data_IF_041467787596
#
_entry.id   IF_041467787596
#
_cell.length_a   1.000
_cell.length_b   1.000
_cell.length_c   1.000
_cell.angle_alpha   90.00
_cell.angle_beta   90.00
_cell.angle_gamma   90.00
#
_symmetry.space_group_name_H-M   'P 1'
#
loop_
_entity.id
_entity.type
_entity.pdbx_description
1 polymer ?
#
# COMPACT_ATOMS: atom_id res chain seq x y z
N UNK A 1 7.78 21.42 -26.29
CA UNK A 1 8.15 21.61 -24.40
C UNK A 1 8.37 20.24 -23.91
N UNK A 2 9.11 20.46 -23.27
CA UNK A 2 9.25 18.98 -21.85
C UNK A 2 8.82 19.43 -20.78
N UNK A 3 7.82 18.23 -20.35
CA UNK A 3 7.35 18.27 -18.55
C UNK A 3 7.92 17.55 -17.56
N UNK A 4 8.41 18.62 -16.86
CA UNK A 4 8.88 17.38 -15.55
C UNK A 4 7.91 16.97 -14.58
N UNK A 5 7.76 16.22 -13.95
CA UNK A 5 6.93 15.70 -12.96
C UNK A 5 7.56 14.67 -12.20
N UNK A 6 7.67 15.41 -10.90
CA UNK A 6 8.02 14.70 -9.69
C UNK A 6 7.08 13.96 -8.80
N UNK A 7 7.29 12.67 -8.89
CA UNK A 7 6.06 11.89 -8.18
C UNK A 7 6.63 11.30 -6.99
N UNK A 8 5.88 11.65 -5.94
CA UNK A 8 5.86 11.30 -4.41
C UNK A 8 5.32 9.89 -4.22
N UNK A 9 6.01 8.77 -3.90
CA UNK A 9 4.66 7.30 -3.90
C UNK A 9 5.45 6.12 -2.13
N UNK A 10 4.11 6.19 -1.98
CA UNK A 10 4.37 5.45 -0.50
C UNK A 10 4.19 3.69 -0.81
N UNK A 11 4.54 2.70 -0.72
CA UNK A 11 4.55 1.14 -0.87
C UNK A 11 4.86 0.26 0.15
N UNK A 12 3.59 -0.37 0.05
CA UNK A 12 3.38 -1.42 1.27
C UNK A 12 3.97 -2.50 0.65
N UNK A 13 3.75 -3.86 1.53
CA UNK A 13 3.88 -4.91 1.15
C UNK A 13 2.80 -6.09 2.74
N UNK A 14 2.15 -6.32 2.62
CA UNK A 14 1.45 -7.94 3.34
C UNK A 14 1.60 -9.19 3.53
N UNK A 15 2.53 -9.82 4.16
CA UNK A 15 4.19 -10.74 3.39
C UNK A 15 3.58 -11.70 4.93
N UNK A 16 3.54 -13.05 4.31
CA UNK A 16 3.76 -13.91 5.47
C UNK A 16 4.85 -15.35 5.01
N UNK A 17 5.58 -14.90 6.07
CA UNK A 17 6.94 -16.12 5.38
C UNK A 17 7.63 -15.18 4.63
N UNK A 18 9.33 -16.36 4.24
CA UNK A 18 10.03 -16.23 3.34
C UNK A 18 9.17 -15.81 1.56
N UNK A 19 9.18 -14.81 1.13
CA UNK A 19 8.54 -14.89 -0.20
C UNK A 19 7.07 -14.76 -0.67
N UNK A 20 6.16 -15.32 0.52
CA UNK A 20 4.53 -15.05 0.19
C UNK A 20 3.62 -13.65 0.13
N UNK A 21 3.35 -13.08 -0.84
CA UNK A 21 2.99 -11.67 -0.35
C UNK A 21 1.09 -12.05 -0.56
N UNK A 22 0.87 -11.34 0.66
CA UNK A 22 -1.01 -11.71 0.35
C UNK A 22 -1.54 -10.60 -0.58
N UNK A 23 -0.73 -9.04 -0.23
CA UNK A 23 -1.46 -7.79 -0.39
C UNK A 23 -0.02 -7.14 -0.84
N UNK A 24 -0.19 -6.38 -1.84
CA UNK A 24 0.28 -5.05 -1.91
C UNK A 24 -0.43 -3.60 -2.24
N UNK A 25 0.35 -2.82 -1.59
CA UNK A 25 -0.60 -1.23 -1.64
C UNK A 25 0.30 -0.53 -2.19
N UNK A 26 -0.31 0.66 -2.92
CA UNK A 26 0.55 1.79 -3.77
C UNK A 26 0.09 3.07 -3.11
N UNK A 27 0.50 4.33 -3.11
CA UNK A 27 0.22 5.19 -2.63
C UNK A 27 0.73 6.43 -3.66
N UNK A 28 -0.22 7.21 -4.42
CA UNK A 28 0.66 8.61 -4.83
C UNK A 28 0.08 9.90 -3.53
N UNK A 29 1.34 10.01 -3.57
CA UNK A 29 0.93 11.13 -2.24
C UNK A 29 0.54 12.82 -2.93
N UNK A 30 1.20 12.96 -4.23
CA UNK A 30 0.75 14.26 -4.80
C UNK A 30 -0.75 14.30 -4.92
N UNK A 31 -1.63 13.12 -5.35
CA UNK A 31 -3.33 12.82 -5.85
C UNK A 31 -3.88 12.42 -4.53
N UNK A 32 -3.20 12.11 -3.82
CA UNK A 32 -3.78 11.08 -2.85
C UNK A 32 -4.54 9.85 -3.09
N UNK A 33 -4.31 9.10 -4.46
CA UNK A 33 -5.10 8.14 -4.94
C UNK A 33 -3.63 6.63 -3.80
N UNK A 34 -4.78 5.95 -3.58
CA UNK A 34 -4.31 4.89 -2.56
C UNK A 34 -4.88 3.80 -3.43
N UNK A 35 -3.64 2.50 -3.75
CA UNK A 35 -4.18 1.53 -4.52
C UNK A 35 -4.04 0.16 -3.87
N UNK A 36 -4.65 -0.69 -3.59
CA UNK A 36 -4.41 -2.45 -2.58
C UNK A 36 -5.10 -3.43 -3.71
N UNK A 37 -3.55 -4.61 -3.88
CA UNK A 37 -3.80 -5.28 -4.83
C UNK A 37 -3.61 -6.48 -4.17
N UNK A 38 -4.37 -7.76 -4.12
CA UNK A 38 -4.53 -9.06 -3.82
C UNK A 38 -3.96 -9.70 -4.30
N UNK A 39 -2.70 -10.12 -4.14
CA UNK A 39 -1.69 -10.90 -5.11
C UNK A 39 -2.32 -12.30 -4.56
N UNK A 40 -2.28 -12.95 -4.02
CA UNK A 40 -2.58 -14.59 -3.09
C UNK A 40 -3.78 -14.63 -3.37
N UNK A 41 -5.03 -14.59 -3.24
CA UNK A 41 -6.36 -14.58 -2.59
C UNK A 41 -6.53 -15.96 -1.38
N UNK A 42 -5.96 -17.22 -1.61
CA UNK A 42 -6.08 -18.42 -0.91
C UNK A 42 -4.99 -17.77 1.08
N UNK A 43 -3.79 -16.96 0.28
CA UNK A 43 -2.89 -16.37 1.47
C UNK A 43 -3.63 -15.33 1.97
N UNK A 44 -4.07 -14.46 1.60
CA UNK A 44 -5.25 -13.35 1.91
C UNK A 44 -6.19 -14.30 2.86
N UNK A 45 -7.41 -15.03 2.04
CA UNK A 45 -8.40 -15.62 3.00
C UNK A 45 -8.26 -16.09 4.42
N UNK A 46 -6.55 -17.22 4.19
CA UNK A 46 -5.91 -17.56 5.49
C UNK A 46 -5.81 -16.62 6.59
N UNK A 47 -5.47 -15.44 5.97
CA UNK A 47 -4.62 -14.03 7.40
C UNK A 47 -5.45 -13.03 7.28
N UNK A 48 -6.70 -12.84 6.52
CA UNK A 48 -7.52 -11.67 6.11
C UNK A 48 -7.39 -10.56 7.50
N UNK A 49 -7.65 -11.30 9.07
CA UNK A 49 -7.26 -10.33 9.94
C UNK A 49 -6.48 -9.35 9.55
N UNK A 50 -5.37 -10.07 9.90
CA UNK A 50 -4.09 -9.37 9.60
C UNK A 50 -3.47 -8.88 8.11
N UNK A 51 -4.12 -8.78 7.34
CA UNK A 51 -3.74 -8.31 6.00
C UNK A 51 -4.83 -7.15 5.83
N UNK A 52 -5.95 -7.52 6.39
CA UNK A 52 -6.70 -5.61 6.49
C UNK A 52 -6.39 -4.97 7.88
N UNK A 53 -5.59 -5.49 8.42
CA UNK A 53 -4.94 -4.34 9.35
C UNK A 53 -3.67 -3.65 9.12
N UNK A 54 -2.63 -4.47 8.20
CA UNK A 54 -1.84 -4.09 7.18
C UNK A 54 -2.24 -2.99 6.35
N UNK A 55 -3.41 -3.33 5.80
CA UNK A 55 -4.14 -2.15 4.56
C UNK A 55 -4.29 -0.94 5.40
N UNK A 56 -5.02 -1.26 6.59
CA UNK A 56 -5.48 -0.24 7.34
C UNK A 56 -4.52 0.77 7.84
N UNK A 57 -3.15 -0.05 8.43
CA UNK A 57 -2.19 0.71 8.72
C UNK A 57 -1.30 1.53 7.70
N UNK A 58 -1.42 1.05 6.64
CA UNK A 58 -0.56 1.59 5.12
C UNK A 58 -0.99 3.00 4.65
N UNK A 59 -2.73 2.72 4.55
CA UNK A 59 -3.41 3.65 4.84
C UNK A 59 -3.61 4.83 5.52
N UNK A 60 -3.33 4.40 6.77
CA UNK A 60 -3.34 5.92 8.25
C UNK A 60 -1.74 6.34 8.02
N UNK A 61 -0.44 6.00 7.74
CA UNK A 61 0.59 6.21 7.17
C UNK A 61 0.50 7.71 5.87
N UNK A 62 -0.11 6.79 5.02
CA UNK A 62 -0.48 7.41 3.66
C UNK A 62 -0.59 8.66 4.24
N UNK A 63 -1.88 9.24 4.55
CA UNK A 63 -2.62 10.02 5.37
C UNK A 63 -1.48 11.05 6.21
N UNK A 64 -1.06 10.28 7.13
CA UNK A 64 0.01 10.97 7.91
C UNK A 64 1.27 11.68 7.10
N UNK A 65 1.60 11.12 6.18
CA UNK A 65 3.09 12.00 5.25
C UNK A 65 2.13 13.02 4.35
N UNK A 66 1.05 12.98 4.16
CA UNK A 66 0.38 13.72 3.40
C UNK A 66 -0.36 15.08 4.10
N UNK A 67 -0.18 14.79 5.47
CA UNK A 67 -0.08 15.91 6.37
C UNK A 67 0.63 16.69 6.71
N UNK A 68 1.85 16.00 6.87
CA UNK A 68 3.44 16.41 6.72
C UNK A 68 4.25 16.86 5.65
N UNK A 69 3.62 16.72 4.33
CA UNK A 69 4.24 17.42 3.31
C UNK A 69 3.38 18.81 2.84
#
# INVERSE_FOLDING_TARGET
MMTITKTVTLTGSSQFGENKVAATMYANLQNGNISTNITDKDLYIKNATQVKKDIADFTDQVFAEMEEA
#
